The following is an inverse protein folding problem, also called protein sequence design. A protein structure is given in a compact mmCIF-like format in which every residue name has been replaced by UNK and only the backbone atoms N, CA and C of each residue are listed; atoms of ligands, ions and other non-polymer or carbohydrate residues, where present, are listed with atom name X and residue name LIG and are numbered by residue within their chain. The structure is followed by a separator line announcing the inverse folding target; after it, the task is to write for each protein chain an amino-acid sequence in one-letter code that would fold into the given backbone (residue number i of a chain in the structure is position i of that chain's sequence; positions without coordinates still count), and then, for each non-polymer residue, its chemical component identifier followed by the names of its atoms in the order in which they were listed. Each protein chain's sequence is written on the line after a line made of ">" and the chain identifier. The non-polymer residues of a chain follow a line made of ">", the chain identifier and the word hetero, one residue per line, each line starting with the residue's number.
data_IF_123436573728
#
_entry.id   IF_123436573728
#
_cell.length_a   1.000
_cell.length_b   1.000
_cell.length_c   1.000
_cell.angle_alpha   90.00
_cell.angle_beta   90.00
_cell.angle_gamma   90.00
#
_symmetry.space_group_name_H-M   'P 1'
#
loop_
_entity.id
_entity.type
_entity.pdbx_description
1 polymer ?
#
# COMPACT_ATOMS: atom_id res chain seq x y z
N UNK A 1 -19.76 -33.46 17.82
CA UNK A 1 -19.37 -31.55 17.83
C UNK A 1 -19.77 -31.36 16.82
N UNK A 2 -20.54 -30.39 16.03
CA UNK A 2 -21.40 -29.94 15.07
C UNK A 2 -19.96 -28.74 14.21
N UNK A 3 -19.17 -29.56 13.31
CA UNK A 3 -18.20 -28.29 12.55
C UNK A 3 -19.07 -27.64 12.13
N UNK A 4 -19.71 -26.63 12.51
CA UNK A 4 -20.26 -25.25 12.06
C UNK A 4 -19.27 -24.77 10.98
N UNK A 5 -18.18 -24.47 10.83
CA UNK A 5 -17.33 -23.40 10.36
C UNK A 5 -16.49 -24.03 9.01
N UNK A 6 -16.97 -24.82 8.80
CA UNK A 6 -16.28 -25.76 7.31
C UNK A 6 -16.85 -24.93 6.14
N UNK A 7 -17.91 -24.33 6.42
CA UNK A 7 -18.51 -23.51 5.60
C UNK A 7 -18.17 -22.38 5.99
N UNK A 8 -17.58 -21.33 7.05
CA UNK A 8 -17.12 -20.40 6.44
C UNK A 8 -16.07 -19.66 5.94
N UNK A 9 -15.76 -18.44 5.33
CA UNK A 9 -14.79 -18.14 4.21
C UNK A 9 -13.53 -17.98 4.88
N UNK A 10 -13.43 -18.09 6.32
CA UNK A 10 -12.06 -18.74 6.77
C UNK A 10 -12.13 -19.76 7.32
N UNK A 11 -13.03 -20.79 6.66
CA UNK A 11 -12.96 -22.53 7.08
C UNK A 11 -11.96 -22.70 9.07
N UNK A 12 -13.81 -22.66 9.83
CA UNK A 12 -13.12 -22.10 11.53
C UNK A 12 -11.86 -21.65 12.06
N UNK A 13 -11.19 -21.09 11.40
CA UNK A 13 -9.94 -20.30 11.18
C UNK A 13 -10.00 -19.09 12.31
N UNK A 14 -10.50 -19.66 13.51
CA UNK A 14 -10.86 -18.02 14.56
C UNK A 14 -9.31 -17.00 14.71
N UNK A 15 -8.17 -16.96 14.54
CA UNK A 15 -7.19 -16.55 14.71
C UNK A 15 -7.55 -15.28 13.17
N UNK A 16 -7.60 -16.02 12.42
CA UNK A 16 -7.53 -15.38 10.75
C UNK A 16 -8.83 -14.03 10.39
N UNK A 17 -10.33 -15.08 11.52
CA UNK A 17 -11.02 -14.30 11.08
C UNK A 17 -10.95 -12.66 12.09
N UNK A 18 -10.59 -13.28 13.07
CA UNK A 18 -9.76 -12.18 14.63
C UNK A 18 -8.88 -11.30 13.81
N UNK A 19 -8.29 -11.51 13.40
CA UNK A 19 -7.01 -10.62 12.22
C UNK A 19 -7.75 -9.85 11.28
N UNK A 20 -8.74 -10.06 10.17
CA UNK A 20 -9.07 -9.89 9.60
C UNK A 20 -10.12 -8.46 10.38
N UNK A 21 -10.51 -8.78 11.36
CA UNK A 21 -11.64 -7.96 11.45
C UNK A 21 -10.94 -6.87 12.22
N UNK A 22 -9.76 -6.64 12.92
CA UNK A 22 -8.68 -5.86 13.25
C UNK A 22 -8.11 -5.10 12.57
N UNK A 23 -7.74 -5.77 11.15
CA UNK A 23 -6.68 -5.21 10.09
C UNK A 23 -8.25 -4.38 9.66
N UNK A 24 -9.16 -4.53 9.29
CA UNK A 24 -10.65 -4.07 8.99
C UNK A 24 -10.76 -2.63 9.42
N UNK A 25 -10.92 -2.82 10.97
CA UNK A 25 -11.38 -1.60 11.82
C UNK A 25 -9.97 -0.50 11.90
N UNK A 26 -8.90 -0.97 12.30
CA UNK A 26 -7.84 -0.10 12.30
C UNK A 26 -7.40 0.71 10.98
N UNK A 27 -7.22 -0.21 9.46
CA UNK A 27 -6.91 -0.11 8.29
C UNK A 27 -7.55 0.92 7.57
N UNK A 28 -8.82 0.93 7.39
CA UNK A 28 -10.00 1.46 6.88
C UNK A 28 -10.10 2.89 7.31
N UNK A 29 -10.36 3.08 8.75
CA UNK A 29 -10.53 4.57 9.12
C UNK A 29 -9.22 5.19 9.49
N UNK A 30 -7.83 4.75 9.09
CA UNK A 30 -6.61 5.42 9.24
C UNK A 30 -6.46 5.61 7.66
N UNK A 31 -6.81 4.67 6.87
CA UNK A 31 -6.56 5.17 5.88
C UNK A 31 -7.21 5.99 4.71
N UNK A 32 -8.24 5.90 5.00
CA UNK A 32 -9.15 7.01 4.59
C UNK A 32 -9.17 8.04 5.03
N UNK A 33 -8.63 8.29 6.42
CA UNK A 33 -8.68 9.89 7.29
C UNK A 33 -7.65 10.04 6.52
N UNK A 34 -5.77 9.15 6.15
CA UNK A 34 -4.83 10.08 5.82
C UNK A 34 -4.72 10.57 3.74
N UNK A 35 -5.65 9.65 3.53
CA UNK A 35 -6.34 9.93 1.65
C UNK A 35 -7.23 11.01 1.72
N UNK A 36 -7.86 11.21 2.48
CA UNK A 36 -8.81 12.60 2.76
C UNK A 36 -8.08 13.68 3.68
N UNK A 37 -7.00 13.75 4.72
CA UNK A 37 -6.32 14.32 4.98
C UNK A 37 -5.10 15.29 3.75
N UNK A 38 -4.72 14.53 3.18
CA UNK A 38 -4.01 14.85 1.96
C UNK A 38 -4.88 15.38 0.25
N UNK A 39 -6.18 14.59 0.66
CA UNK A 39 -6.53 15.81 -0.31
C UNK A 39 -7.50 16.94 0.32
N UNK A 40 -7.81 17.04 1.60
CA UNK A 40 -8.44 18.21 2.75
C UNK A 40 -7.32 19.54 2.32
N UNK A 41 -5.68 19.67 2.75
CA UNK A 41 -4.99 20.21 2.73
C UNK A 41 -4.79 21.55 1.27
N UNK A 42 -4.54 20.63 0.13
CA UNK A 42 -4.73 21.91 -0.91
C UNK A 42 -5.80 22.24 -1.20
N UNK A 43 -7.03 21.79 -0.56
CA UNK A 43 -8.50 22.40 -1.38
C UNK A 43 -8.53 23.42 0.46
N UNK A 44 -8.03 23.12 1.27
CA UNK A 44 -7.98 24.15 2.71
C UNK A 44 -7.19 25.84 2.24
N UNK A 45 -5.90 25.17 1.80
CA UNK A 45 -4.94 26.23 1.35
C UNK A 45 -5.77 27.31 0.34
N UNK A 46 -6.39 26.81 -0.79
CA UNK A 46 -7.12 27.43 -1.80
C UNK A 46 -7.86 28.46 -1.20
N UNK A 47 -8.70 28.12 0.03
CA UNK A 47 -9.55 28.83 0.51
C UNK A 47 -9.28 29.95 1.48
N UNK A 48 -8.19 29.30 2.12
CA UNK A 48 -7.75 30.47 2.70
C UNK A 48 -6.78 31.80 2.39
N UNK A 49 -6.62 31.44 1.01
CA UNK A 49 -5.52 32.48 -0.05
C UNK A 49 -6.47 33.17 -0.12
N UNK A 50 -8.29 33.29 -0.83
CA UNK A 50 -9.23 34.29 -0.61
C UNK A 50 -9.47 35.28 0.43
N UNK A 51 -8.87 34.80 1.76
CA UNK A 51 -8.93 35.26 2.49
C UNK A 51 -7.97 36.70 3.23
N UNK A 52 -7.23 36.10 2.47
CA UNK A 52 -5.76 37.08 3.23
C UNK A 52 -4.38 37.08 2.24
N UNK A 53 -5.02 38.96 1.33
CA UNK A 53 -3.92 39.27 0.73
C UNK A 53 -2.61 39.01 1.46
N UNK A 54 -2.10 38.42 1.81
CA UNK A 54 -0.55 38.54 2.45
C UNK A 54 0.28 37.82 1.92
N UNK A 55 1.71 38.14 1.53
CA UNK A 55 2.78 37.33 0.78
C UNK A 55 3.48 36.12 1.45
N UNK A 56 2.21 35.56 1.91
CA UNK A 56 3.05 34.25 2.67
C UNK A 56 3.14 32.85 1.80
N UNK A 57 4.71 32.51 1.61
CA UNK A 57 5.31 31.57 1.07
C UNK A 57 4.11 29.94 1.04
N UNK A 58 4.06 30.24 -0.15
CA UNK A 58 3.10 29.14 -0.63
C UNK A 58 3.48 27.64 0.03
N UNK A 59 2.69 26.76 0.67
CA UNK A 59 3.27 25.75 1.57
C UNK A 59 2.89 24.47 0.36
N UNK A 60 4.09 23.71 0.70
CA UNK A 60 4.43 23.07 -1.05
C UNK A 60 4.40 21.63 -0.95
N UNK A 61 3.66 21.25 0.40
CA UNK A 61 3.78 19.76 0.81
C UNK A 61 3.28 18.68 -0.41
N UNK A 62 2.10 19.46 -0.95
CA UNK A 62 2.20 18.05 -2.69
C UNK A 62 2.97 18.35 -3.33
N UNK A 63 4.02 19.40 -3.43
CA UNK A 63 5.47 19.49 -4.75
C UNK A 63 6.24 18.37 -4.84
N UNK A 64 6.26 17.57 -3.58
CA UNK A 64 7.24 16.44 -3.43
C UNK A 64 6.62 15.62 -4.09
N UNK A 65 7.93 14.93 -5.07
CA UNK A 65 7.01 13.54 -5.92
C UNK A 65 7.35 12.50 -5.06
N UNK A 66 7.73 12.48 -3.43
CA UNK A 66 7.72 11.13 -2.61
C UNK A 66 6.02 10.99 -1.87
N UNK A 67 5.59 12.20 -1.65
CA UNK A 67 4.31 12.31 -1.08
C UNK A 67 3.19 11.86 -2.14
N UNK A 68 3.54 12.26 -3.86
CA UNK A 68 2.67 11.72 -4.57
C UNK A 68 2.11 10.27 -4.56
N UNK A 69 4.28 9.58 -4.24
CA UNK A 69 3.46 7.97 -4.44
C UNK A 69 2.94 7.18 -3.07
N UNK A 70 3.34 8.45 -2.23
CA UNK A 70 2.74 7.83 -0.48
C UNK A 70 1.36 7.88 -1.16
N UNK A 71 0.54 8.97 -1.27
CA UNK A 71 -1.01 9.21 -1.40
C UNK A 71 -1.52 8.10 -2.43
N UNK A 72 -0.68 7.37 -3.71
CA UNK A 72 -1.18 6.63 -4.16
C UNK A 72 -1.12 5.01 -3.40
N UNK A 73 0.05 5.23 -2.45
CA UNK A 73 0.17 4.04 -1.56
C UNK A 73 -0.89 3.65 -0.59
N UNK A 74 -1.33 4.72 -0.15
CA UNK A 74 -3.06 4.85 1.22
C UNK A 74 -4.06 4.54 0.09
N UNK A 75 -3.71 4.74 -0.93
CA UNK A 75 -5.34 4.27 -1.89
C UNK A 75 -5.22 3.10 -2.06
N UNK A 76 -4.13 2.26 -2.30
CA UNK A 76 -3.82 0.56 -2.61
C UNK A 76 -4.33 0.23 -1.05
N UNK A 77 -3.61 1.02 -0.17
CA UNK A 77 -4.18 -0.03 0.94
C UNK A 77 -5.49 0.36 1.74
N UNK A 78 -6.34 1.52 0.66
CA UNK A 78 -7.75 1.61 1.21
C UNK A 78 -8.36 0.80 0.43
N UNK A 79 -8.25 0.53 -0.30
CA UNK A 79 -8.65 -0.40 -1.31
C UNK A 79 -8.51 -1.94 -0.95
N UNK A 80 -7.02 -2.45 0.03
CA UNK A 80 -6.89 -3.63 0.57
C UNK A 80 -7.74 -3.91 1.69
N UNK A 81 -8.13 -2.94 2.25
CA UNK A 81 -8.36 -2.94 3.31
C UNK A 81 -10.39 -3.28 2.91
N UNK A 82 -11.14 -2.46 1.96
CA UNK A 82 -12.00 -3.01 1.60
C UNK A 82 -12.13 -4.63 1.53
N UNK A 83 -11.26 -4.98 0.36
CA UNK A 83 -10.94 -6.03 0.45
C UNK A 83 -11.09 -7.37 1.64
N UNK A 84 -10.19 -7.07 2.53
CA UNK A 84 -10.44 -7.61 4.12
C UNK A 84 -11.91 -7.93 4.60
N UNK A 85 -12.37 -6.35 4.26
CA UNK A 85 -13.88 -6.32 5.18
C UNK A 85 -14.75 -6.68 4.05
N UNK A 86 -14.38 -7.48 2.99
CA UNK A 86 -15.65 -8.24 2.10
C UNK A 86 -15.67 -9.20 2.63
N UNK A 87 -14.30 -9.52 2.83
CA UNK A 87 -14.02 -11.11 3.43
C UNK A 87 -14.60 -11.41 4.95
N UNK A 88 -14.36 -10.14 5.47
CA UNK A 88 -14.97 -10.38 7.05
C UNK A 88 -16.53 -10.43 7.22
N UNK A 89 -17.37 -9.57 6.24
CA UNK A 89 -18.95 -9.64 6.39
C UNK A 89 -19.21 -10.52 5.72
N UNK A 90 -18.46 -11.48 4.47
CA UNK A 90 -18.89 -12.15 3.83
C UNK A 90 -18.74 -13.65 4.90
N UNK A 91 -17.64 -14.00 5.56
CA UNK A 91 -17.32 -14.96 6.46
C UNK A 91 -18.53 -14.79 7.67
N UNK A 92 -19.03 -13.55 8.51
CA UNK A 92 -20.21 -13.40 9.49
C UNK A 92 -21.49 -14.23 8.76
N UNK A 93 -21.34 -13.35 7.97
CA UNK A 93 -22.99 -13.65 7.04
C UNK A 93 -23.51 -15.13 6.59
N UNK A 94 -22.45 -15.87 6.42
CA UNK A 94 -22.06 -17.06 5.69
C UNK A 94 -21.97 -18.34 6.68
N UNK A 95 -20.89 -18.23 7.94
CA UNK A 95 -21.52 -18.24 9.22
C UNK A 95 -22.84 -18.49 9.70
N UNK A 96 -23.47 -17.17 9.84
CA UNK A 96 -24.65 -17.17 10.51
C UNK A 96 -25.43 -17.86 9.50
N UNK A 97 -25.61 -18.11 8.17
CA UNK A 97 -26.63 -18.65 7.04
C UNK A 97 -26.55 -20.05 7.04
N UNK A 98 -25.36 -20.95 6.99
CA UNK A 98 -25.07 -21.83 6.94
C UNK A 98 -25.63 -22.72 8.56
N UNK A 99 -25.30 -21.94 9.32
CA UNK A 99 -25.49 -22.51 11.05
C UNK A 99 -27.25 -22.60 11.09
N UNK A 100 -27.97 -21.84 10.80
CA UNK A 100 -29.31 -21.35 10.94
C UNK A 100 -30.08 -23.33 9.49
N UNK A 101 -29.54 -23.02 8.48
CA UNK A 101 -30.05 -23.82 7.59
C UNK A 101 -29.75 -25.38 7.91
N UNK A 102 -28.40 -25.57 8.21
CA UNK A 102 -27.86 -26.96 8.31
C UNK A 102 -27.44 -27.49 9.97
N UNK A 103 -28.34 -26.88 10.76
CA UNK A 103 -28.20 -27.24 12.01
C UNK A 103 -28.71 -28.76 12.56
N UNK A 104 -28.82 -29.16 12.04
CA UNK A 104 -29.91 -30.62 12.07
C UNK A 104 -29.98 -31.52 11.11
N UNK A 105 -28.77 -31.78 10.64
CA UNK A 105 -28.37 -33.33 10.36
C UNK A 105 -28.20 -33.05 8.73
N UNK A 106 -27.75 -32.42 8.13
CA UNK A 106 -27.44 -33.13 6.30
C UNK A 106 -25.99 -33.44 6.54
N UNK A 107 -25.96 -34.39 5.51
CA UNK A 107 -25.18 -34.92 4.95
C UNK A 107 -24.18 -33.94 4.06
N UNK A 108 -22.30 -33.34 4.56
CA UNK A 108 -21.75 -32.54 4.34
C UNK A 108 -21.37 -32.39 2.65
N UNK A 109 -21.58 -33.91 2.22
CA UNK A 109 -21.36 -33.71 0.40
C UNK A 109 -22.36 -32.96 -0.47
N UNK A 110 -23.20 -32.95 0.45
CA UNK A 110 -24.31 -31.67 -0.84
C UNK A 110 -24.34 -30.52 -0.89
N UNK A 111 -23.49 -29.40 0.64
CA UNK A 111 -23.68 -28.71 0.34
C UNK A 111 -22.75 -27.81 -0.69
N UNK A 112 -23.51 -26.44 -0.97
CA UNK A 112 -23.20 -25.82 -2.40
C UNK A 112 -22.12 -24.62 -1.62
N UNK A 113 -20.49 -24.62 -2.19
CA UNK A 113 -20.00 -23.42 -1.67
C UNK A 113 -20.52 -22.06 -3.08
N UNK A 114 -21.80 -21.29 -2.66
CA UNK A 114 -22.35 -20.43 -3.42
C UNK A 114 -21.47 -18.97 -3.16
N UNK A 115 -20.55 -19.04 -2.32
CA UNK A 115 -19.80 -17.76 -1.82
C UNK A 115 -18.79 -17.61 -3.07
N UNK A 116 -18.02 -18.54 -3.80
CA UNK A 116 -17.22 -18.05 -4.59
C UNK A 116 -17.19 -18.01 -5.74
N UNK A 117 -18.66 -18.16 -6.31
CA UNK A 117 -19.29 -17.82 -7.47
C UNK A 117 -19.94 -16.95 -7.27
N UNK A 118 -19.68 -16.36 -6.55
CA UNK A 118 -20.71 -14.74 -6.08
C UNK A 118 -19.97 -13.49 -7.04
N UNK A 119 -20.90 -12.45 -7.39
CA UNK A 119 -20.28 -11.54 -8.23
C UNK A 119 -19.38 -10.53 -7.11
N UNK A 120 -19.64 -10.72 -5.37
CA UNK A 120 -18.94 -10.31 -4.52
C UNK A 120 -17.64 -11.00 -4.38
N UNK A 121 -17.43 -12.16 -4.55
CA UNK A 121 -16.26 -12.60 -4.48
C UNK A 121 -15.19 -12.49 -5.87
N UNK A 122 -15.95 -12.40 -6.63
CA UNK A 122 -14.93 -11.63 -7.97
C UNK A 122 -14.54 -10.26 -7.81
N UNK A 123 -15.60 -9.32 -7.65
CA UNK A 123 -15.00 -7.63 -7.02
C UNK A 123 -14.17 -8.22 -5.73
N UNK A 124 -14.21 -9.13 -4.81
CA UNK A 124 -13.05 -9.25 -4.04
C UNK A 124 -11.42 -9.49 -4.78
N UNK A 125 -11.82 -10.48 -5.46
CA UNK A 125 -10.34 -11.42 -5.97
C UNK A 125 -9.60 -9.86 -7.25
N UNK A 126 -10.75 -9.01 -8.03
CA UNK A 126 -9.95 -8.02 -8.26
C UNK A 126 -9.72 -7.04 -7.87
N UNK A 127 -10.02 -6.82 -6.49
CA UNK A 127 -9.11 -5.93 -5.71
C UNK A 127 -8.45 -5.57 -5.01
N UNK A 128 -8.17 -7.87 -4.53
CA UNK A 128 -7.00 -8.05 -3.93
C UNK A 128 -6.07 -7.74 -4.96
N UNK A 129 -5.95 -8.24 -5.89
CA UNK A 129 -5.36 -8.69 -7.34
C UNK A 129 -4.71 -6.93 -7.40
N UNK A 130 -5.64 -6.26 -7.78
CA UNK A 130 -5.27 -4.57 -8.33
C UNK A 130 -4.35 -4.46 -6.92
N UNK A 131 -4.77 -4.29 -6.02
CA UNK A 131 -3.92 -4.14 -4.66
C UNK A 131 -2.31 -4.72 -4.59
N UNK A 132 -2.82 -5.74 -4.09
CA UNK A 132 -1.14 -6.23 -4.38
C UNK A 132 -0.25 -6.10 -5.36
N UNK A 133 -0.28 -5.85 -6.72
CA UNK A 133 0.44 -5.51 -7.54
C UNK A 133 0.77 -3.76 -7.60
N UNK A 134 -0.39 -3.20 -7.59
CA UNK A 134 -0.08 -2.25 -7.35
C UNK A 134 1.07 -1.47 -6.12
N UNK A 135 0.98 -1.92 -4.88
CA UNK A 135 1.08 -1.68 -3.89
C UNK A 135 2.96 -1.94 -3.94
N UNK A 136 3.03 -3.67 -4.45
CA UNK A 136 4.07 -3.76 -5.06
C UNK A 136 5.35 -3.00 -5.70
N UNK A 137 4.56 -2.51 -7.07
CA UNK A 137 5.22 -1.76 -8.27
C UNK A 137 5.43 -0.12 -7.60
N UNK A 138 4.80 0.56 -6.94
CA UNK A 138 4.70 1.65 -5.93
C UNK A 138 5.94 1.69 -5.00
N UNK A 139 5.83 0.45 -4.01
CA UNK A 139 7.11 0.19 -3.12
C UNK A 139 8.50 0.69 -3.64
N UNK A 140 8.73 -0.62 -5.09
CA UNK A 140 9.82 -0.49 -5.85
C UNK A 140 9.98 1.12 -6.32
N UNK A 141 9.17 1.82 -6.83
CA UNK A 141 9.31 2.69 -7.61
C UNK A 141 9.88 4.02 -6.42
N UNK A 142 9.23 3.96 -5.06
CA UNK A 142 9.37 4.76 -3.92
C UNK A 142 11.13 4.05 -2.97
N UNK A 143 10.99 2.92 -3.70
CA UNK A 143 12.72 2.99 -3.43
C UNK A 143 13.73 2.86 -4.41
N UNK A 144 13.54 2.78 -5.62
CA UNK A 144 14.42 3.64 -6.72
C UNK A 144 14.69 5.45 -6.38
N UNK A 145 13.38 5.88 -6.13
CA UNK A 145 13.52 7.07 -5.73
C UNK A 145 14.54 7.49 -4.64
N UNK A 146 14.41 6.93 -3.52
CA UNK A 146 15.27 6.84 -2.74
C UNK A 146 16.77 6.36 -2.79
N UNK A 147 16.88 5.54 -3.80
CA UNK A 147 18.16 5.26 -3.52
C UNK A 147 19.02 5.96 -4.76
N UNK A 148 18.46 6.63 -5.78
CA UNK A 148 18.53 7.81 -6.58
C UNK A 148 19.22 9.13 -5.26
N UNK A 149 17.75 9.47 -4.58
CA UNK A 149 18.24 10.85 -4.17
C UNK A 149 19.80 10.63 -2.92
N UNK A 150 19.80 9.05 -2.82
CA UNK A 150 20.91 9.01 -1.86
C UNK A 150 22.48 8.63 -2.38
N UNK A 151 22.29 8.08 -3.52
CA UNK A 151 23.67 7.87 -4.44
C UNK A 151 24.16 8.96 -5.34
N UNK A 152 23.24 9.30 -5.72
CA UNK A 152 23.50 11.10 -6.48
C UNK A 152 22.68 12.19 -6.07
N UNK A 153 23.43 12.55 -5.10
CA UNK A 153 23.37 13.79 -4.31
C UNK A 153 22.77 14.80 -5.34
N UNK A 154 24.37 15.26 -6.02
CA UNK A 154 24.24 16.22 -6.83
C UNK A 154 23.60 15.67 -8.44
N UNK A 155 23.37 15.17 -8.96
CA UNK A 155 22.78 14.59 -9.93
C UNK A 155 21.64 15.32 -10.23
N UNK A 156 21.30 16.09 -11.52
CA UNK A 156 19.94 16.90 -12.00
C UNK A 156 19.16 15.91 -12.53
N UNK A 157 19.28 14.64 -12.34
CA UNK A 157 18.30 13.81 -12.87
C UNK A 157 17.32 13.31 -11.42
N UNK A 158 16.71 13.90 -10.54
CA UNK A 158 15.76 14.18 -9.71
C UNK A 158 14.38 14.10 -10.07
N UNK A 159 13.66 13.02 -9.25
CA UNK A 159 12.13 13.06 -10.35
C UNK A 159 11.38 14.25 -9.96
N UNK A 160 10.74 14.55 -11.13
CA UNK A 160 9.86 15.92 -10.64
C UNK A 160 8.55 15.14 -10.41
N UNK A 161 7.85 16.02 -10.13
CA UNK A 161 6.26 16.13 -9.49
C UNK A 161 5.41 15.44 -11.07
N UNK A 162 5.64 15.86 -12.34
CA UNK A 162 5.22 15.45 -13.38
C UNK A 162 5.61 14.17 -14.14
N UNK A 163 7.06 14.00 -13.70
CA UNK A 163 7.09 12.78 -13.97
C UNK A 163 6.47 11.65 -13.40
N UNK A 164 6.45 11.79 -11.51
CA UNK A 164 6.19 10.92 -10.81
C UNK A 164 4.32 10.64 -11.06
N UNK A 165 3.79 12.00 -11.31
CA UNK A 165 2.26 11.84 -12.01
C UNK A 165 2.16 10.92 -13.32
N UNK A 166 3.02 10.91 -14.24
CA UNK A 166 3.42 10.43 -15.48
C UNK A 166 3.21 8.44 -15.27
N UNK A 167 4.41 8.49 -14.25
CA UNK A 167 4.94 7.06 -13.62
C UNK A 167 3.41 6.29 -13.37
N UNK A 168 2.81 7.28 -12.06
CA UNK A 168 2.00 6.28 -11.17
C UNK A 168 0.31 6.27 -12.19
N UNK A 169 0.41 7.06 -13.04
CA UNK A 169 -0.65 7.14 -13.70
C UNK A 169 -0.58 6.17 -15.51
N UNK A 170 0.87 5.41 -15.92
CA UNK A 170 1.13 4.56 -16.44
C UNK A 170 1.16 2.69 -15.43
N UNK A 171 1.55 3.11 -14.45
CA UNK A 171 1.58 2.46 -13.81
C UNK A 171 -0.08 1.95 -13.27
N UNK A 172 -1.03 2.55 -13.11
CA UNK A 172 -2.57 2.49 -13.22
C UNK A 172 -3.11 1.66 -14.40
N UNK A 173 -2.34 2.21 -15.18
CA UNK A 173 -3.40 2.06 -16.63
C UNK A 173 -3.17 0.25 -16.81
N UNK A 174 -1.81 -0.04 -16.77
CA UNK A 174 -1.22 -1.03 -17.37
C UNK A 174 -1.43 -2.54 -15.80
N UNK A 175 -1.28 -1.72 -14.86
CA UNK A 175 -2.04 -2.74 -13.87
C UNK A 175 -3.54 -3.07 -14.35
N UNK A 176 -4.22 -2.23 -13.89
CA UNK A 176 -5.84 -2.38 -14.28
C UNK A 176 -6.02 -3.32 -15.44
N UNK A 177 -5.92 -2.93 -16.73
CA UNK A 177 -6.05 -3.41 -17.55
C UNK A 177 -5.18 -4.93 -17.54
N UNK A 178 -3.74 -5.65 -17.06
CA UNK A 178 -3.32 -7.05 -17.02
C UNK A 178 -4.76 -7.74 -15.51
N UNK A 179 -4.85 -7.00 -14.92
CA UNK A 179 -5.66 -7.54 -13.45
C UNK A 179 -7.34 -7.70 -14.08
N UNK A 180 -7.51 -6.38 -14.52
CA UNK A 180 -8.96 -6.67 -15.52
C UNK A 180 -9.25 -7.88 -16.18
N UNK A 181 -8.13 -8.19 -16.99
CA UNK A 181 -7.74 -9.36 -18.07
C UNK A 181 -8.06 -10.57 -17.32
N UNK A 182 -6.74 -10.88 -16.26
CA UNK A 182 -7.09 -11.65 -15.30
C UNK A 182 -8.05 -12.52 -14.71
N UNK A 183 -8.98 -11.25 -14.19
CA UNK A 183 -9.77 -11.32 -13.19
C UNK A 183 -11.56 -11.48 -14.06
N UNK A 184 -11.39 -11.17 -15.29
CA UNK A 184 -12.47 -11.86 -16.54
C UNK A 184 -12.24 -13.27 -16.91
N UNK A 185 -11.48 -13.28 -17.01
CA UNK A 185 -10.57 -14.96 -17.30
C UNK A 185 -10.64 -15.84 -15.62
N UNK A 186 -10.33 -15.73 -15.30
CA UNK A 186 -10.53 -16.36 -13.86
C UNK A 186 -12.02 -16.69 -13.73
N UNK A 187 -13.00 -15.80 -13.46
CA UNK A 187 -14.44 -15.82 -13.34
C UNK A 187 -15.00 -16.54 -14.51
N UNK A 188 -14.88 -16.45 -15.66
CA UNK A 188 -15.36 -17.47 -16.95
C UNK A 188 -14.76 -18.92 -16.35
N UNK A 189 -13.52 -19.11 -15.90
CA UNK A 189 -12.52 -19.98 -15.64
C UNK A 189 -13.71 -20.83 -13.69
N UNK A 190 -14.42 -19.97 -13.17
CA UNK A 190 -14.95 -20.57 -12.08
C UNK A 190 -16.03 -21.11 -12.53
N UNK A 191 -16.88 -20.06 -13.78
CA UNK A 191 -18.55 -20.50 -13.63
C UNK A 191 -18.43 -22.06 -14.26
N UNK A 192 -16.73 -22.47 -14.54
CA UNK A 192 -17.33 -24.14 -15.37
C UNK A 192 -16.60 -25.02 -14.24
N UNK A 193 -16.45 -24.47 -12.85
CA UNK A 193 -16.09 -25.50 -11.91
C UNK A 193 -17.55 -25.87 -10.79
N UNK A 194 -17.84 -27.15 -10.69
CA UNK A 194 -19.00 -27.75 -9.72
C UNK A 194 -18.86 -27.03 -8.49
N UNK A 195 -19.83 -26.11 -7.90
CA UNK A 195 -20.38 -26.04 -6.86
C UNK A 195 -19.90 -27.01 -5.51
N UNK A 196 -19.39 -27.92 -5.94
CA UNK A 196 -19.23 -28.50 -4.45
C UNK A 196 -17.72 -28.82 -4.00
N UNK A 197 -16.93 -28.54 -4.83
CA UNK A 197 -15.28 -28.42 -4.24
C UNK A 197 -15.31 -26.80 -3.61
N UNK A 198 -14.90 -27.09 -1.91
CA UNK A 198 -14.77 -26.26 -0.98
C UNK A 198 -13.08 -26.34 -0.66
N UNK A 199 -12.22 -25.57 -1.10
CA UNK A 199 -11.19 -25.56 -0.97
C UNK A 199 -10.61 -23.52 -0.59
N UNK A 200 -9.85 -24.17 0.51
CA UNK A 200 -9.83 -22.34 1.30
C UNK A 200 -9.14 -21.18 0.40
N UNK A 201 -8.32 -21.61 -0.34
CA UNK A 201 -7.87 -20.79 -1.87
C UNK A 201 -8.93 -19.92 -2.27
N UNK A 202 -9.82 -21.16 -2.63
CA UNK A 202 -11.07 -20.15 -3.24
C UNK A 202 -12.22 -19.72 -2.47
N UNK A 203 -12.13 -19.90 -1.24
CA UNK A 203 -12.89 -18.93 -0.24
C UNK A 203 -12.60 -17.50 -0.24
N UNK A 204 -11.00 -17.62 0.02
CA UNK A 204 -10.53 -15.99 -0.22
C UNK A 204 -10.62 -15.02 -1.36
N UNK A 205 -11.32 -15.99 -2.24
CA UNK A 205 -11.76 -14.89 -3.72
C UNK A 205 -9.75 -14.63 -4.69
N UNK A 206 -8.84 -15.74 -3.96
CA UNK A 206 -7.16 -15.70 -4.63
C UNK A 206 -6.55 -16.77 -5.30
N UNK A 207 -7.71 -17.64 -5.22
CA UNK A 207 -7.59 -19.16 -5.60
C UNK A 207 -7.76 -19.07 -6.97
N UNK A 208 -6.55 -19.67 -7.48
CA UNK A 208 -6.40 -19.82 -8.93
C UNK A 208 -6.82 -21.22 -9.84
N UNK A 209 -7.92 -21.37 -10.18
CA UNK A 209 -8.35 -22.81 -10.06
C UNK A 209 -7.89 -23.52 -11.31
N UNK A 210 -7.26 -23.57 -12.20
CA UNK A 210 -6.41 -23.87 -13.13
C UNK A 210 -5.06 -24.25 -13.56
N UNK A 211 -4.34 -24.82 -13.73
CA UNK A 211 -2.53 -24.97 -13.32
C UNK A 211 -2.73 -25.10 -15.26
N UNK A 212 -3.28 -24.45 -15.97
CA UNK A 212 -2.29 -24.53 -17.71
C UNK A 212 -0.90 -23.89 -17.44
N UNK A 213 -0.06 -24.79 -18.06
CA UNK A 213 1.37 -24.29 -18.03
C UNK A 213 1.24 -22.74 -17.43
N UNK A 214 1.31 -21.76 -18.89
CA UNK A 214 0.81 -20.83 -18.78
C UNK A 214 0.54 -19.45 -17.91
N UNK A 215 -0.35 -20.26 -16.80
CA UNK A 215 -0.80 -19.75 -15.16
C UNK A 215 0.84 -19.82 -14.09
N UNK A 216 1.04 -20.87 -14.43
CA UNK A 216 2.25 -21.17 -13.79
C UNK A 216 3.35 -20.78 -14.21
N UNK A 217 3.90 -20.40 -15.20
CA UNK A 217 4.62 -19.13 -15.93
C UNK A 217 4.44 -17.96 -15.44
N UNK A 218 2.87 -17.37 -15.31
CA UNK A 218 2.70 -16.42 -15.21
C UNK A 218 2.96 -15.64 -13.84
N UNK A 219 2.82 -16.65 -12.66
CA UNK A 219 2.74 -16.78 -11.56
C UNK A 219 4.16 -16.96 -10.82
N UNK A 220 5.29 -17.89 -11.49
CA UNK A 220 6.82 -17.76 -11.83
C UNK A 220 7.35 -15.99 -11.83
N UNK A 221 6.84 -15.40 -12.72
CA UNK A 221 6.96 -14.25 -13.33
C UNK A 221 6.49 -13.26 -12.14
N UNK A 222 5.33 -13.11 -11.55
CA UNK A 222 4.31 -12.63 -10.88
C UNK A 222 5.34 -12.62 -8.95
N UNK A 223 5.56 -13.98 -8.49
CA UNK A 223 6.48 -13.94 -7.52
C UNK A 223 7.71 -13.41 -7.77
N UNK A 224 8.61 -13.82 -8.86
CA UNK A 224 9.83 -13.14 -8.88
C UNK A 224 10.38 -11.76 -9.57
N UNK A 225 9.04 -11.09 -9.81
CA UNK A 225 9.09 -9.24 -10.12
C UNK A 225 8.49 -8.66 -8.61
N UNK A 226 7.87 -9.83 -7.77
CA UNK A 226 7.61 -9.22 -6.41
C UNK A 226 9.13 -9.04 -5.33
N UNK A 227 10.03 -10.60 -5.69
CA UNK A 227 10.89 -10.74 -5.44
C UNK A 227 11.83 -9.83 -5.76
N UNK A 228 11.92 -9.56 -7.05
CA UNK A 228 13.11 -8.85 -6.90
C UNK A 228 12.96 -7.11 -6.61
N UNK A 229 11.27 -7.02 -6.56
CA UNK A 229 11.04 -5.38 -6.34
C UNK A 229 11.43 -5.38 -4.36
N UNK A 230 11.16 -6.77 -4.08
CA UNK A 230 11.87 -6.72 -2.15
C UNK A 230 13.17 -6.56 -2.51
N UNK A 231 13.77 -7.24 -2.76
CA UNK A 231 14.78 -7.30 -2.53
C UNK A 231 15.84 -5.55 -3.36
N UNK A 232 15.13 -5.34 -4.10
CA UNK A 232 15.74 -3.64 -4.17
C UNK A 232 15.46 -2.80 -3.50
N UNK A 233 14.68 -3.41 -2.79
CA UNK A 233 13.65 -2.27 -2.13
C UNK A 233 14.52 -2.49 -0.76
N UNK A 234 14.87 -3.72 -0.38
CA UNK A 234 15.69 -3.53 0.48
C UNK A 234 17.29 -3.62 0.79
N UNK A 235 17.99 -3.81 -0.16
CA UNK A 235 19.47 -3.45 -0.43
C UNK A 235 19.61 -1.51 -0.40
N UNK A 236 18.34 -1.27 -0.86
CA UNK A 236 18.19 0.05 -1.57
C UNK A 236 18.02 0.87 0.41
N UNK A 237 17.88 0.54 1.05
CA UNK A 237 17.37 0.62 2.26
C UNK A 237 18.67 0.21 3.61
N UNK A 238 19.54 -0.21 3.05
CA UNK A 238 20.96 -0.71 3.83
C UNK A 238 21.66 0.39 4.09
N UNK A 239 21.47 1.60 4.20
CA UNK A 239 22.66 2.38 5.02
C UNK A 239 23.05 1.57 6.59
N UNK A 240 24.22 1.69 6.40
CA UNK A 240 24.98 1.10 7.32
C UNK A 240 24.76 1.24 8.77
N UNK A 241 23.69 1.89 9.37
CA UNK A 241 23.38 1.93 11.27
C UNK A 241 21.93 1.06 10.80
N UNK A 242 21.73 0.67 10.18
CA UNK A 242 20.45 -0.24 10.21
C UNK A 242 20.82 -1.81 10.22
N UNK A 243 21.34 -2.70 10.45
CA UNK A 243 21.89 -3.76 9.55
C UNK A 243 21.21 -4.75 10.98
N UNK A 244 21.48 -4.68 12.43
CA UNK A 244 21.28 -5.17 13.26
C UNK A 244 19.81 -5.84 13.65
N UNK A 245 18.79 -4.62 13.44
CA UNK A 245 17.48 -4.72 13.61
C UNK A 245 16.72 -5.56 12.50
N UNK A 246 17.20 -5.42 11.47
CA UNK A 246 16.53 -6.16 10.13
C UNK A 246 16.58 -7.80 10.10
N UNK A 247 17.91 -8.42 10.79
CA UNK A 247 18.20 -9.66 10.58
C UNK A 247 17.18 -10.64 11.34
N UNK A 248 17.02 -9.87 11.98
CA UNK A 248 16.12 -10.98 13.41
C UNK A 248 14.54 -10.57 12.71
N UNK A 249 14.21 -9.82 12.38
CA UNK A 249 13.01 -9.77 11.49
C UNK A 249 12.65 -10.85 10.02
N UNK A 250 13.94 -11.17 9.95
CA UNK A 250 13.86 -12.14 8.31
C UNK A 250 13.76 -13.36 8.72
N UNK A 251 14.41 -13.67 9.64
CA UNK A 251 14.41 -15.03 10.35
C UNK A 251 12.77 -15.53 10.97
N UNK A 252 12.28 -14.89 10.95
CA UNK A 252 10.93 -15.04 11.33
C UNK A 252 9.41 -14.83 10.22
N UNK A 253 10.49 -14.02 9.48
CA UNK A 253 9.40 -13.83 8.08
C UNK A 253 9.28 -15.21 7.08
N UNK A 254 10.47 -15.88 6.42
CA UNK A 254 10.88 -16.65 5.74
C UNK A 254 9.78 -18.05 6.14
N UNK A 255 9.57 -18.38 7.36
CA UNK A 255 8.61 -19.60 7.82
C UNK A 255 7.47 -19.08 7.39
N UNK A 256 6.29 -18.75 6.94
CA UNK A 256 5.53 -18.37 6.47
C UNK A 256 4.95 -17.67 5.65
N UNK A 257 5.32 -17.80 4.12
CA UNK A 257 5.60 -16.70 3.28
C UNK A 257 4.32 -17.17 2.20
N UNK A 258 3.38 -18.34 2.29
CA UNK A 258 2.12 -18.32 1.40
C UNK A 258 0.90 -18.09 1.77
N UNK A 259 1.12 -17.87 2.97
CA UNK A 259 -0.61 -16.78 3.49
C UNK A 259 -0.51 -15.69 3.73
N UNK A 260 0.72 -15.26 4.68
CA UNK A 260 0.57 -14.22 5.41
C UNK A 260 1.14 -12.88 4.94
N UNK A 261 1.77 -12.84 3.63
CA UNK A 261 2.57 -11.79 3.35
C UNK A 261 1.67 -10.03 3.15
N UNK A 262 0.44 -10.38 3.53
CA UNK A 262 -0.53 -9.21 3.66
C UNK A 262 0.03 -8.53 4.84
N UNK A 263 0.20 -9.46 6.20
CA UNK A 263 -0.06 -9.04 7.62
C UNK A 263 1.37 -8.80 7.60
N UNK A 264 2.41 -9.36 7.27
CA UNK A 264 4.23 -8.86 7.20
C UNK A 264 4.24 -7.89 6.25
N UNK A 265 3.22 -7.54 5.33
CA UNK A 265 3.43 -6.28 4.69
C UNK A 265 2.79 -5.14 5.75
N UNK A 266 2.18 -4.93 6.61
CA UNK A 266 1.23 -3.92 7.51
C UNK A 266 2.50 -3.80 8.40
N UNK A 267 2.75 -4.80 9.20
CA UNK A 267 3.92 -4.36 10.15
C UNK A 267 5.32 -4.06 9.77
N UNK A 268 5.81 -4.36 8.53
CA UNK A 268 6.96 -3.43 8.01
C UNK A 268 6.64 -1.98 7.22
N UNK A 269 5.53 -2.06 6.51
CA UNK A 269 4.78 -0.52 6.82
C UNK A 269 4.71 0.49 7.74
N UNK A 270 4.38 0.06 9.09
CA UNK A 270 3.77 0.70 9.79
C UNK A 270 5.56 1.41 10.30
N UNK A 271 6.76 0.44 10.32
CA UNK A 271 7.51 1.28 11.29
C UNK A 271 8.58 2.03 10.01
N UNK A 272 7.74 2.42 8.92
CA UNK A 272 8.98 2.77 7.73
C UNK A 272 7.77 4.34 8.07
N UNK A 273 6.67 3.87 7.72
CA UNK A 273 6.00 5.61 7.90
C UNK A 273 5.94 5.87 9.10
N UNK A 274 5.97 5.13 10.05
CA UNK A 274 6.56 6.60 11.71
C UNK A 274 8.24 6.92 11.27
N UNK A 275 9.28 6.38 10.77
CA UNK A 275 10.13 7.16 10.25
C UNK A 275 10.10 8.31 9.44
N UNK A 276 9.52 8.39 8.31
CA UNK A 276 9.25 9.23 7.54
C UNK A 276 8.74 10.28 8.00
N UNK A 277 7.39 9.96 9.10
CA UNK A 277 7.00 11.47 9.42
C UNK A 277 8.12 12.11 10.78
N UNK A 278 8.79 11.08 11.14
CA UNK A 278 9.68 12.15 12.31
C UNK A 278 11.17 12.69 11.07
N UNK A 279 11.60 12.14 10.06
CA UNK A 279 12.35 12.85 9.15
C UNK A 279 12.09 14.21 9.02
N UNK A 280 10.47 13.88 8.12
CA UNK A 280 9.84 15.45 7.88
C UNK A 280 10.02 16.26 8.92
N UNK A 281 9.60 15.86 10.12
CA UNK A 281 9.55 17.44 11.50
C UNK A 281 10.83 17.71 11.46
N UNK A 282 11.83 16.86 11.57
CA UNK A 282 13.12 17.47 11.89
C UNK A 282 13.85 18.39 11.00
N UNK A 283 13.63 18.16 9.24
CA UNK A 283 13.95 19.09 8.34
C UNK A 283 13.44 20.60 8.61
N UNK A 284 12.31 20.47 9.07
CA UNK A 284 11.78 22.37 9.16
C UNK A 284 12.01 22.98 10.12
N UNK A 285 12.85 22.28 11.11
CA UNK A 285 13.79 22.95 12.43
C UNK A 285 14.80 23.37 12.04
N UNK A 286 15.42 23.04 11.23
CA UNK A 286 17.05 23.52 11.16
C UNK A 286 17.06 24.32 9.89
N UNK A 287 16.12 25.53 9.86
CA UNK A 287 16.78 26.50 8.79
C UNK A 287 17.15 27.85 9.62
N UNK A 288 18.10 27.65 10.55
CA UNK A 288 18.44 28.81 11.34
C UNK A 288 18.91 29.38 10.08
N UNK A 289 18.34 31.17 9.91
CA UNK A 289 19.03 31.60 8.90
C UNK A 289 20.29 31.77 9.48
N UNK A 290 20.97 31.59 8.67
CA UNK A 290 22.46 32.01 8.31
C UNK A 290 22.23 33.37 8.24
N UNK A 291 22.40 34.78 9.07
CA UNK A 291 22.17 35.91 9.21
C UNK A 291 23.99 35.97 8.94
N UNK A 292 23.97 36.36 7.37
CA UNK A 292 25.28 37.16 6.90
C UNK A 292 25.46 38.23 7.57
N UNK A 293 26.23 38.71 8.68
CA UNK A 293 26.64 39.65 9.04
C UNK A 293 27.67 40.35 8.46
N UNK A 294 26.91 40.56 6.74
CA UNK A 294 27.79 41.61 6.41
C UNK A 294 28.09 42.98 7.25
N UNK A 295 29.58 42.94 8.04
CA UNK A 295 30.22 44.10 8.36
C UNK A 295 30.11 45.27 7.22
N UNK A 296 29.22 45.96 6.83
CA UNK A 296 29.65 46.98 6.73
C UNK A 296 30.80 48.06 6.93
N UNK A 297 31.33 47.78 5.99
CA UNK A 297 32.81 48.52 6.06
C UNK A 297 32.59 50.27 5.84
N UNK A 298 32.11 51.26 6.95
CA UNK A 298 31.92 52.22 6.40
C UNK A 298 33.14 53.09 5.85
N UNK A 299 33.01 53.40 4.45
CA UNK A 299 34.50 53.90 4.23
C UNK A 299 34.09 55.43 4.73
N UNK A 300 35.47 55.65 5.98
CA UNK A 300 35.98 56.68 6.09
C UNK A 300 35.98 58.10 5.26
N UNK A 301 35.41 59.00 4.80
CA UNK A 301 35.42 60.03 3.35
C UNK A 301 36.49 60.85 4.53
N UNK A 302 37.91 61.13 3.67
CA UNK A 302 39.06 61.67 4.39
C UNK A 302 38.64 63.08 3.99
N UNK A 303 38.36 64.07 5.33
CA UNK A 303 38.33 65.37 4.93
C UNK A 303 39.34 66.09 4.25
N UNK A 304 39.57 67.17 3.49
CA UNK A 304 40.75 67.62 2.72
C UNK A 304 41.46 68.84 4.17
N UNK A 305 42.74 68.75 4.02
CA UNK A 305 43.36 69.63 5.20
C UNK A 305 43.08 71.13 4.59
N UNK A 306 42.65 71.84 4.73
CA UNK A 306 43.07 73.53 4.48
C UNK A 306 44.43 74.27 5.19
N UNK A 307 44.99 74.27 4.97
CA UNK A 307 46.14 75.76 5.98
C UNK A 307 46.83 76.47 4.97
N UNK A 308 47.06 77.51 5.35
CA UNK A 308 47.27 78.73 4.53
C UNK A 308 48.82 78.86 4.97
#
# INVERSE_FOLDING_TARGET
>A
MNKSGEYSVYLDNEPVRTFAWVITLIGLPLNAFLVGFMIWEPWSIKHSKIRRNHHVQNPTILKSPSLWFFFNLFICDLFASVYILILAISDAYYSYYYKNVYQFNTNFSRVKNVWFKSFTCATAHFLGKVTISMAATLTLVIAIDRFLLIVRLFSKKKFTMKASQIITTVIWIVDFSLVSGLAAYHFHSIMRFLSYTIRFDFNLCLGDSSSTFARTILKILELSYYLVAYIVSFISTNNKEIKNIKISIWITSTVYVRETLSVLYLVFRYSDIKKQLYCWRSNNAIIEPAIQSKTFSVDQVGLPEIQK
#
